data_IF_267778640698
#
_entry.id   IF_267778640698
#
_cell.length_a   1.000
_cell.length_b   1.000
_cell.length_c   1.000
_cell.angle_alpha   90.00
_cell.angle_beta   90.00
_cell.angle_gamma   90.00
#
_symmetry.space_group_name_H-M   'P 1'
#
loop_
_entity.id
_entity.type
_entity.pdbx_description
1 polymer ?
#
# COMPACT_ATOMS: atom_id res chain seq x y z
N UNK A 1 4.17 6.58 -8.20
CA UNK A 1 4.38 7.40 -6.96
C UNK A 1 5.21 8.35 -6.74
N UNK A 2 4.57 9.70 -6.26
CA UNK A 2 6.26 11.06 -6.66
C UNK A 2 6.34 11.17 -5.13
N UNK A 3 7.56 11.27 -5.03
CA UNK A 3 8.41 11.25 -4.31
C UNK A 3 9.11 12.94 -3.65
N UNK A 4 9.33 13.33 -2.47
CA UNK A 4 9.63 14.68 -2.46
C UNK A 4 10.54 14.01 -1.00
N UNK A 5 12.02 13.78 -0.98
CA UNK A 5 12.81 13.83 -0.22
C UNK A 5 13.68 14.88 -0.03
N UNK A 6 13.73 15.05 1.43
CA UNK A 6 14.68 16.11 2.40
C UNK A 6 15.36 15.25 2.68
N UNK A 7 16.75 15.67 3.06
CA UNK A 7 18.34 15.16 3.53
C UNK A 7 17.89 14.88 5.10
N UNK A 8 16.94 15.45 5.71
CA UNK A 8 16.48 14.49 6.93
C UNK A 8 14.87 14.56 7.03
N UNK A 9 14.24 13.73 6.56
CA UNK A 9 12.83 13.38 6.29
C UNK A 9 12.14 13.37 8.07
N UNK A 10 11.67 14.88 7.51
CA UNK A 10 10.69 15.37 8.77
C UNK A 10 9.61 14.65 8.54
N UNK A 11 8.98 14.72 7.29
CA UNK A 11 7.70 14.27 7.29
C UNK A 11 7.80 14.12 5.31
N UNK A 12 6.91 12.74 5.47
CA UNK A 12 6.51 12.70 3.98
C UNK A 12 5.22 11.92 3.42
N UNK A 13 5.60 12.78 2.74
CA UNK A 13 3.85 12.01 1.78
C UNK A 13 3.69 11.55 0.73
N UNK A 14 2.32 10.43 0.56
CA UNK A 14 2.51 9.57 -0.70
C UNK A 14 1.38 9.48 -1.06
N UNK A 15 1.24 9.68 -2.16
CA UNK A 15 0.13 9.09 -2.97
C UNK A 15 -0.36 8.22 -4.15
N UNK A 16 -0.94 7.47 -4.49
CA UNK A 16 -1.53 5.99 -5.12
C UNK A 16 -2.81 6.16 -5.81
N UNK A 17 -2.84 5.90 -6.98
CA UNK A 17 -4.15 6.30 -8.07
C UNK A 17 -5.32 5.16 -7.54
N UNK A 18 -6.16 5.25 -7.75
CA UNK A 18 -6.75 4.39 -7.39
C UNK A 18 -6.68 3.17 -8.34
N UNK A 19 -7.15 1.80 -8.60
CA UNK A 19 -7.35 1.16 -9.81
C UNK A 19 -8.82 0.78 -10.04
N UNK A 20 -8.61 0.07 -11.62
CA UNK A 20 -10.14 -0.51 -11.63
C UNK A 20 -10.09 -1.86 -11.77
N UNK A 21 -10.64 -2.55 -11.83
CA UNK A 21 -10.04 -3.98 -12.22
C UNK A 21 -11.11 -4.31 -13.28
N UNK A 22 -10.31 -4.79 -14.76
CA UNK A 22 -11.58 -4.91 -15.73
C UNK A 22 -11.94 -6.27 -15.76
N UNK A 23 -11.21 -7.39 -15.36
CA UNK A 23 -11.41 -8.81 -16.08
C UNK A 23 -10.53 -9.83 -15.51
N UNK A 24 -10.52 -11.11 -15.16
CA UNK A 24 -9.89 -11.97 -15.52
C UNK A 24 -9.53 -12.37 -17.21
N UNK A 25 -8.48 -13.11 -17.43
CA UNK A 25 -8.47 -14.22 -18.44
C UNK A 25 -7.73 -15.34 -18.48
N UNK A 26 -8.16 -16.25 -19.23
CA UNK A 26 -7.10 -17.78 -19.53
C UNK A 26 -7.02 -17.87 -20.43
N UNK A 27 -5.82 -18.05 -20.98
CA UNK A 27 -5.13 -18.96 -22.47
C UNK A 27 -4.57 -20.17 -22.66
N UNK A 28 -5.23 -21.15 -23.38
CA UNK A 28 -5.07 -22.14 -23.27
C UNK A 28 -3.69 -22.62 -24.27
N UNK A 29 -3.02 -23.02 -23.93
CA UNK A 29 -1.58 -23.62 -24.39
C UNK A 29 -1.44 -25.45 -24.00
N UNK A 30 -0.39 -25.55 -24.62
CA UNK A 30 0.03 -26.90 -24.59
C UNK A 30 -0.06 -27.70 -23.63
N UNK A 31 -0.20 -27.40 -22.20
CA UNK A 31 0.01 -27.67 -20.51
C UNK A 31 -0.96 -27.16 -19.62
N UNK A 32 -2.38 -26.46 -20.65
CA UNK A 32 -3.28 -26.66 -19.79
C UNK A 32 -3.69 -24.83 -20.01
N UNK A 33 -4.26 -24.35 -18.66
CA UNK A 33 -4.41 -22.73 -18.83
C UNK A 33 -3.36 -21.92 -18.05
N UNK A 34 -3.27 -20.96 -18.57
CA UNK A 34 -2.42 -19.71 -17.65
C UNK A 34 -3.73 -18.73 -17.92
N UNK A 35 -3.67 -18.37 -16.57
CA UNK A 35 -5.11 -17.17 -16.06
C UNK A 35 -4.07 -15.85 -15.73
N UNK A 36 -4.90 -14.64 -16.03
CA UNK A 36 -4.64 -13.51 -15.67
C UNK A 36 -5.23 -12.79 -15.45
N UNK A 37 -5.26 -11.32 -14.87
CA UNK A 37 -5.96 -10.13 -14.85
C UNK A 37 -5.49 -8.93 -15.72
N UNK A 38 -6.46 -8.24 -15.78
CA UNK A 38 -6.56 -6.86 -16.71
C UNK A 38 -7.08 -5.51 -15.22
N UNK A 39 -5.61 -4.36 -15.55
CA UNK A 39 -6.49 -3.47 -15.04
C UNK A 39 -6.10 -1.77 -15.03
N UNK A 40 -6.42 -0.86 -14.89
CA UNK A 40 -6.14 0.22 -14.92
C UNK A 40 -5.71 1.52 -13.80
N UNK A 41 -4.75 1.75 -13.54
CA UNK A 41 -5.09 2.90 -12.83
C UNK A 41 -5.78 4.28 -13.31
N UNK A 42 -6.63 4.79 -12.28
CA UNK A 42 -6.60 5.64 -11.71
C UNK A 42 -6.78 6.92 -11.53
N UNK A 43 -6.36 8.37 -11.93
CA UNK A 43 -5.54 9.29 -10.62
C UNK A 43 -7.07 10.11 -10.18
N UNK A 44 -8.08 9.82 -10.75
CA UNK A 44 -9.11 10.76 -9.82
C UNK A 44 -9.33 10.64 -8.68
N UNK A 45 -8.82 9.31 -8.06
CA UNK A 45 -9.57 9.26 -6.35
C UNK A 45 -8.39 8.00 -5.71
N UNK A 46 -7.64 9.05 -5.73
CA UNK A 46 -6.24 8.85 -5.15
C UNK A 46 -6.30 8.87 -3.46
N UNK A 47 -5.36 7.76 -3.20
CA UNK A 47 -5.10 7.68 -2.23
C UNK A 47 -4.06 8.51 -1.36
N UNK A 48 -4.10 9.44 -0.47
CA UNK A 48 -3.01 9.85 0.26
C UNK A 48 -2.72 9.57 1.78
N UNK A 49 -1.36 9.57 2.04
CA UNK A 49 -0.97 9.39 3.65
C UNK A 49 -0.16 10.64 4.13
N UNK A 50 0.59 10.23 5.14
CA UNK A 50 0.92 11.79 5.47
C UNK A 50 1.67 11.21 6.56
N UNK A 51 2.91 11.10 7.05
CA UNK A 51 3.72 10.81 7.88
C UNK A 51 5.11 11.66 8.30
N UNK A 52 4.68 11.21 9.98
CA UNK A 52 5.73 12.69 10.52
C UNK A 52 6.48 11.71 12.18
N UNK A 53 7.75 11.93 12.39
CA UNK A 53 8.13 11.87 13.56
C UNK A 53 6.91 12.34 14.67
N UNK A 54 6.94 11.00 15.96
CA UNK A 54 6.30 11.86 16.76
C UNK A 54 7.18 11.05 18.11
N UNK A 55 6.75 11.22 19.29
CA UNK A 55 6.84 11.20 20.74
C UNK A 55 6.31 9.43 21.11
N UNK A 56 5.09 9.37 20.88
CA UNK A 56 4.44 8.40 20.47
C UNK A 56 3.52 7.77 19.35
N UNK A 57 3.16 6.19 19.17
CA UNK A 57 2.54 6.04 17.83
C UNK A 57 0.74 6.73 18.06
N UNK A 58 0.72 7.15 17.13
CA UNK A 58 -0.86 8.12 16.33
C UNK A 58 -1.20 7.82 15.25
N UNK A 59 -2.06 7.47 14.89
CA UNK A 59 -2.82 7.55 13.38
C UNK A 59 -4.58 7.42 13.22
N UNK A 60 -4.56 7.65 12.49
CA UNK A 60 -6.06 7.94 11.92
C UNK A 60 -6.61 6.76 11.23
N UNK A 61 -5.84 6.23 11.21
CA UNK A 61 -6.42 4.51 10.10
C UNK A 61 -7.03 3.92 10.82
N UNK A 62 -7.90 2.66 10.39
CA UNK A 62 -7.97 1.73 10.49
C UNK A 62 -7.11 0.50 11.30
N UNK A 63 -7.40 -0.29 12.29
CA UNK A 63 -6.40 -1.08 12.76
C UNK A 63 -6.08 -2.30 11.85
N UNK A 64 -7.07 -2.85 10.40
CA UNK A 64 -6.99 -3.68 9.87
C UNK A 64 -5.94 -3.30 8.57
N UNK A 65 -5.77 -1.83 8.67
CA UNK A 65 -4.94 -1.34 7.83
C UNK A 65 -3.33 -0.57 8.38
N UNK A 66 -3.42 -0.70 9.55
CA UNK A 66 -1.98 0.05 10.09
C UNK A 66 -1.64 -1.55 10.73
N UNK A 67 -2.32 -2.48 11.43
CA UNK A 67 -2.05 -3.67 12.70
C UNK A 67 -0.70 -4.55 11.95
N UNK A 68 -0.93 -4.89 10.82
CA UNK A 68 -0.37 -5.86 10.42
C UNK A 68 1.62 -5.46 10.32
N UNK A 69 1.50 -4.02 9.69
CA UNK A 69 2.74 -3.55 9.57
C UNK A 69 3.28 -2.77 10.84
N UNK A 70 2.32 -2.71 12.01
CA UNK A 70 3.42 -2.72 13.09
C UNK A 70 3.42 -3.86 13.56
N UNK A 71 2.82 -5.50 13.71
CA UNK A 71 3.43 -6.46 14.05
C UNK A 71 3.99 -6.64 13.32
N UNK A 72 4.85 -6.68 12.23
CA UNK A 72 6.11 -7.01 11.82
C UNK A 72 7.50 -5.94 12.61
N UNK A 73 6.85 -4.51 12.47
CA UNK A 73 7.64 -3.77 12.76
C UNK A 73 8.03 -4.21 14.31
N UNK A 74 7.24 -4.37 15.21
CA UNK A 74 7.34 -4.74 16.78
C UNK A 74 8.58 -6.79 16.60
N UNK A 75 8.13 -7.03 15.37
CA UNK A 75 8.67 -8.40 15.31
C UNK A 75 10.39 -8.30 14.77
N UNK A 76 10.90 -7.04 14.53
CA UNK A 76 12.05 -6.70 14.32
C UNK A 76 12.36 -6.04 14.87
N UNK A 77 11.67 -5.77 16.21
CA UNK A 77 12.46 -4.72 17.30
C UNK A 77 12.79 -3.25 16.52
N UNK A 78 12.20 -2.72 15.38
CA UNK A 78 11.58 -1.28 14.97
C UNK A 78 11.15 -0.36 16.03
N UNK A 79 11.69 0.35 16.08
CA UNK A 79 10.78 1.42 16.84
C UNK A 79 9.33 1.73 15.93
N UNK A 80 8.32 2.24 16.72
CA UNK A 80 7.08 2.59 16.02
C UNK A 80 6.78 4.40 16.26
N UNK A 81 7.81 5.15 16.72
CA UNK A 81 7.68 6.91 17.04
C UNK A 81 7.41 7.49 15.92
N UNK A 82 5.96 7.39 15.28
CA UNK A 82 5.54 8.20 14.45
C UNK A 82 4.08 8.28 13.99
N UNK A 83 3.85 9.66 13.50
CA UNK A 83 2.49 9.74 13.57
C UNK A 83 2.12 9.75 11.97
N UNK A 84 1.41 8.57 11.69
CA UNK A 84 0.50 8.31 10.25
C UNK A 84 -0.94 8.44 10.05
N UNK A 85 -1.11 9.30 9.00
CA UNK A 85 -2.28 10.06 8.87
C UNK A 85 -2.85 9.38 7.21
N UNK A 86 -4.09 9.03 6.88
CA UNK A 86 -4.63 9.08 5.53
C UNK A 86 -5.39 10.81 5.53
N UNK A 87 -4.28 11.08 4.27
CA UNK A 87 -5.43 12.60 4.26
C UNK A 87 -6.59 12.73 3.14
N UNK A 88 -6.64 11.67 2.33
CA UNK A 88 -7.74 11.36 0.89
C UNK A 88 -6.99 10.10 0.69
N UNK A 89 -8.48 9.55 0.18
CA UNK A 89 -8.96 8.10 0.61
C UNK A 89 -9.49 7.89 -0.37
N UNK A 90 -9.29 6.71 -1.71
CA UNK A 90 -10.90 6.20 -2.45
C UNK A 90 -11.51 5.89 -2.14
N UNK A 91 -12.98 5.85 -2.63
CA UNK A 91 -14.36 5.45 -2.25
C UNK A 91 -13.96 3.95 -2.02
N UNK A 92 -14.51 3.12 -0.55
CA UNK A 92 -15.03 2.29 -0.99
C UNK A 92 -15.79 1.49 -1.53
N UNK A 93 -15.55 -0.31 -1.95
CA UNK A 93 -16.47 -0.88 -2.30
C UNK A 93 -17.15 -0.75 -3.54
N UNK A 94 -16.56 0.18 -4.41
CA UNK A 94 -16.92 0.61 -5.71
C UNK A 94 -15.96 0.09 -6.57
N UNK A 95 -15.37 -0.96 -6.42
CA UNK A 95 -14.32 -1.43 -7.50
C UNK A 95 -13.15 -0.82 -7.95
N UNK A 96 -12.74 -0.18 -7.19
CA UNK A 96 -11.76 0.16 -7.37
C UNK A 96 -10.14 0.33 -6.63
N UNK A 97 -10.48 -1.11 -5.57
CA UNK A 97 -9.44 -1.78 -5.25
C UNK A 97 -8.59 -0.93 -4.53
N UNK A 98 -9.45 -0.09 -3.35
CA UNK A 98 -9.11 1.16 -2.27
C UNK A 98 -8.70 0.73 -1.33
N UNK A 99 -8.96 -0.76 -0.58
CA UNK A 99 -8.26 -1.42 0.40
C UNK A 99 -7.43 -1.95 0.34
N UNK A 100 -6.60 -2.66 -1.01
CA UNK A 100 -5.53 -3.01 -1.40
C UNK A 100 -4.65 -1.97 -1.24
N UNK A 101 -5.16 -0.86 -2.30
CA UNK A 101 -4.67 0.53 -2.02
C UNK A 101 -3.51 1.09 -1.06
N UNK A 102 -4.97 1.10 -0.16
CA UNK A 102 -4.63 1.81 1.02
C UNK A 102 -3.35 0.72 1.95
N UNK A 103 -3.39 -0.17 1.64
CA UNK A 103 -2.93 -1.18 2.50
C UNK A 103 -1.08 -1.14 2.10
N UNK A 104 -0.89 -1.16 0.75
CA UNK A 104 0.07 -0.92 0.51
C UNK A 104 0.86 0.17 0.28
N UNK A 105 -0.14 1.45 0.04
CA UNK A 105 0.61 2.92 0.55
C UNK A 105 1.04 2.82 2.13
N UNK A 106 0.44 2.40 2.99
CA UNK A 106 0.60 2.28 4.58
C UNK A 106 2.14 1.53 4.57
N UNK A 107 1.97 0.61 3.95
CA UNK A 107 3.20 0.02 4.43
C UNK A 107 4.75 0.42 3.76
N UNK A 108 4.37 0.92 2.41
CA UNK A 108 5.31 1.97 1.55
C UNK A 108 5.49 2.96 2.15
N UNK A 109 4.92 3.61 2.92
CA UNK A 109 5.11 5.49 3.49
C UNK A 109 6.20 4.76 4.92
N UNK A 110 6.08 3.71 5.07
CA UNK A 110 6.50 3.59 6.46
C UNK A 110 7.59 2.88 6.55
N UNK A 111 7.96 2.06 5.52
CA UNK A 111 9.26 1.58 4.49
C UNK A 111 9.94 2.46 4.62
N UNK A 112 9.57 3.35 3.51
CA UNK A 112 10.54 4.47 2.91
C UNK A 112 10.32 6.01 4.26
N UNK A 113 10.02 5.88 5.12
CA UNK A 113 10.29 6.60 6.61
C UNK A 113 11.35 6.45 7.02
N UNK A 114 11.12 5.02 7.70
CA UNK A 114 12.03 4.31 8.33
C UNK A 114 13.19 3.87 7.71
N UNK A 115 13.68 4.00 6.54
CA UNK A 115 14.34 3.46 5.71
C UNK A 115 14.76 1.65 5.39
N UNK A 116 13.68 0.75 5.39
CA UNK A 116 13.34 -0.65 5.48
C UNK A 116 13.73 -1.43 4.43
N UNK A 117 13.37 -0.55 3.39
CA UNK A 117 13.97 -1.26 2.23
C UNK A 117 13.12 -2.15 1.65
N UNK A 118 11.49 -2.27 2.18
CA UNK A 118 10.84 -2.88 1.52
C UNK A 118 10.56 -3.01 0.01
N UNK A 119 10.68 -3.87 -0.26
CA UNK A 119 9.81 -4.04 -2.13
C UNK A 119 8.31 -4.15 -1.36
N UNK A 120 7.25 -3.71 -2.82
CA UNK A 120 6.00 -3.90 -3.20
C UNK A 120 6.13 -5.50 -2.45
N UNK A 121 6.41 -6.46 -3.40
CA UNK A 121 5.79 -7.84 -2.85
C UNK A 121 6.37 -7.99 -1.31
N UNK A 122 7.11 -7.60 -0.66
CA UNK A 122 7.35 -7.59 0.89
C UNK A 122 6.51 -7.04 1.22
N UNK A 123 5.75 -5.83 0.84
CA UNK A 123 4.73 -5.26 1.96
C UNK A 123 3.08 -5.97 1.64
N UNK A 124 2.99 -6.58 0.05
CA UNK A 124 1.75 -7.31 -0.16
C UNK A 124 1.85 -8.35 0.57
N UNK A 125 2.88 -9.22 0.97
CA UNK A 125 3.16 -10.64 1.86
C UNK A 125 2.36 -10.55 3.34
N UNK A 126 3.14 -9.24 4.04
CA UNK A 126 3.13 -8.75 5.25
C UNK A 126 1.60 -8.40 5.33
N UNK A 127 0.78 -7.70 4.14
CA UNK A 127 -0.65 -7.42 4.28
C UNK A 127 -1.80 -8.69 3.87
N UNK A 128 -0.83 -9.45 2.72
CA UNK A 128 -1.80 -10.97 2.65
C UNK A 128 -2.84 -10.61 1.52
N UNK A 129 -1.90 -9.72 0.70
CA UNK A 129 -2.24 -9.41 -0.80
C UNK A 129 -1.94 -9.41 -1.81
N UNK A 130 -2.70 -9.37 -2.92
CA UNK A 130 -2.22 -9.92 -4.00
C UNK A 130 -2.52 -11.69 -4.58
N UNK A 131 -3.42 -12.10 -3.95
CA UNK A 131 -3.01 -13.74 -3.84
C UNK A 131 -4.57 -14.03 -4.90
N UNK A 132 -5.43 -13.23 -5.46
CA UNK A 132 -6.40 -13.07 -5.93
C UNK A 132 -5.80 -12.56 -7.34
N UNK A 133 -5.15 -11.19 -7.71
CA UNK A 133 -4.68 -10.60 -8.62
C UNK A 133 -3.96 -9.28 -8.52
N UNK A 134 -2.92 -9.53 -9.13
CA UNK A 134 -1.65 -8.60 -8.79
C UNK A 134 -1.81 -7.35 -9.18
N UNK A 135 -2.79 -6.97 -9.92
CA UNK A 135 -3.18 -5.53 -10.07
C UNK A 135 -2.73 -4.46 -9.00
N UNK A 136 -3.51 -4.83 -8.32
CA UNK A 136 -3.39 -4.04 -6.98
C UNK A 136 -2.09 -3.60 -6.87
N UNK A 137 -0.87 -4.40 -6.80
CA UNK A 137 0.29 -4.72 -6.79
C UNK A 137 0.93 -3.53 -7.41
N UNK A 138 0.68 -3.69 -8.75
CA UNK A 138 1.37 -3.15 -10.05
C UNK A 138 1.04 -1.76 -10.36
N UNK A 139 0.11 -1.53 -10.03
CA UNK A 139 -0.58 0.31 -10.06
C UNK A 139 0.08 0.88 -8.45
#
# INVERSE_FOLDING_TARGET
MKKKISKNIVKLEISSPARLHLGFYGIKNNYGYSYGSMGLGIKSYDTKLLINRSKNFATNLPKKYIGPIIKYLKSNNIKTNININVIEKSPSHIGLGSGTQLSLCVGKIISEFLKLSLTTKNIAEIYKRGERSGIGISV
#
